data_IF_997417632287
#
_entry.id   IF_997417632287
#
_cell.length_a   1.000
_cell.length_b   1.000
_cell.length_c   1.000
_cell.angle_alpha   90.00
_cell.angle_beta   90.00
_cell.angle_gamma   90.00
#
_symmetry.space_group_name_H-M   'P 1'
#
loop_
_entity.id
_entity.type
_entity.pdbx_description
1 polymer ?
#
# COMPACT_ATOMS: atom_id res chain seq x y z
N UNK A 1 -37.96 40.85 38.42
CA UNK A 1 -36.45 40.11 38.19
C UNK A 1 -35.93 40.31 36.70
N UNK A 2 -35.19 40.37 36.21
CA UNK A 2 -34.80 40.25 34.46
C UNK A 2 -35.01 38.67 34.35
N UNK A 3 -35.69 38.54 33.42
CA UNK A 3 -35.75 37.17 32.36
C UNK A 3 -34.25 36.20 32.11
N UNK A 4 -34.47 35.10 32.84
CA UNK A 4 -33.47 34.53 32.16
C UNK A 4 -33.08 34.52 30.97
N UNK A 5 -31.76 34.90 29.96
CA UNK A 5 -32.41 34.84 28.59
C UNK A 5 -31.48 33.13 28.32
N UNK A 6 -32.68 32.56 27.57
CA UNK A 6 -32.76 31.44 26.78
C UNK A 6 -31.14 31.70 26.68
N UNK A 7 -29.93 30.71 26.61
CA UNK A 7 -28.86 30.04 25.99
C UNK A 7 -29.50 29.84 24.67
N UNK A 8 -28.43 30.47 23.66
CA UNK A 8 -28.64 29.68 22.36
C UNK A 8 -28.41 28.50 21.83
N UNK A 9 -29.42 27.16 21.39
CA UNK A 9 -29.49 26.20 21.05
C UNK A 9 -27.98 25.57 21.07
N UNK A 10 -27.21 25.98 20.11
CA UNK A 10 -25.50 25.69 19.90
C UNK A 10 -25.17 25.36 21.21
N UNK A 11 -24.76 26.26 21.81
CA UNK A 11 -24.49 26.28 23.44
C UNK A 11 -25.33 25.87 24.38
N UNK A 12 -27.11 25.12 24.26
CA UNK A 12 -26.93 23.70 25.41
C UNK A 12 -26.25 22.64 24.80
N UNK A 13 -26.31 22.59 23.59
CA UNK A 13 -25.66 21.24 22.63
C UNK A 13 -24.45 21.21 23.62
N UNK A 14 -23.51 22.57 22.76
CA UNK A 14 -22.33 21.96 23.39
C UNK A 14 -21.88 21.80 25.13
N UNK A 15 -22.44 22.24 25.72
CA UNK A 15 -22.57 22.03 27.26
C UNK A 15 -23.11 20.61 27.81
N UNK A 16 -24.07 20.27 26.96
CA UNK A 16 -24.77 18.67 27.55
C UNK A 16 -23.55 17.52 26.71
N UNK A 17 -22.90 17.83 26.08
CA UNK A 17 -22.22 17.06 25.17
C UNK A 17 -20.61 17.22 26.15
N UNK A 18 -20.48 18.41 26.43
CA UNK A 18 -18.82 18.55 27.84
C UNK A 18 -19.49 17.69 28.79
N UNK A 19 -21.14 17.90 29.19
CA UNK A 19 -21.53 17.37 30.61
C UNK A 19 -21.49 16.00 30.66
N UNK A 20 -21.69 15.13 29.43
CA UNK A 20 -21.56 13.79 29.43
C UNK A 20 -20.36 13.21 29.20
N UNK A 21 -19.54 13.87 28.25
CA UNK A 21 -17.80 13.11 28.66
C UNK A 21 -16.93 13.96 29.80
N UNK A 22 -17.28 14.57 30.77
CA UNK A 22 -16.35 15.13 31.37
C UNK A 22 -17.03 15.60 32.69
N UNK A 23 -18.45 15.02 32.96
CA UNK A 23 -19.18 15.45 34.34
C UNK A 23 -19.69 16.72 34.32
N UNK A 24 -20.48 17.04 35.40
CA UNK A 24 -21.08 18.29 35.50
C UNK A 24 -19.66 19.36 36.28
N UNK A 25 -18.68 18.84 36.86
CA UNK A 25 -17.53 19.21 37.47
C UNK A 25 -17.01 20.06 36.09
N UNK A 26 -17.31 20.68 35.05
CA UNK A 26 -16.60 20.75 33.84
C UNK A 26 -17.59 21.86 33.29
N UNK A 27 -17.00 23.12 33.14
CA UNK A 27 -18.66 24.04 32.64
C UNK A 27 -18.06 24.95 32.08
N UNK A 28 -18.05 25.48 30.42
CA UNK A 28 -17.82 26.33 29.64
C UNK A 28 -18.75 27.62 29.71
N UNK A 29 -18.09 28.84 29.75
CA UNK A 29 -19.43 30.28 29.54
C UNK A 29 -18.29 31.39 28.62
N UNK A 30 -19.29 32.01 28.28
CA UNK A 30 -18.68 33.59 27.59
C UNK A 30 -18.10 34.32 28.37
N UNK A 31 -17.06 34.37 28.03
CA UNK A 31 -15.99 35.57 28.98
C UNK A 31 -15.34 36.74 27.56
N UNK A 32 -15.62 37.91 27.88
CA UNK A 32 -15.31 39.24 26.84
C UNK A 32 -15.38 38.61 25.75
N UNK A 33 -15.92 38.16 24.61
CA UNK A 33 -15.90 37.36 23.77
C UNK A 33 -15.37 36.00 23.58
N UNK A 34 -14.79 35.64 24.60
CA UNK A 34 -13.69 34.46 24.62
C UNK A 34 -14.18 33.29 25.38
N UNK A 35 -13.78 32.18 25.46
CA UNK A 35 -14.22 30.80 26.13
C UNK A 35 -13.77 30.98 27.68
N UNK A 36 -14.24 30.48 28.76
CA UNK A 36 -14.10 30.68 29.27
C UNK A 36 -14.21 29.46 30.06
N UNK A 37 -13.31 28.27 30.99
CA UNK A 37 -13.67 27.50 31.17
C UNK A 37 -13.77 27.70 33.04
N UNK A 38 -14.76 26.69 33.74
CA UNK A 38 -15.02 26.59 35.56
C UNK A 38 -15.06 25.34 35.38
N UNK A 39 -13.84 24.86 36.30
CA UNK A 39 -14.25 23.61 37.03
C UNK A 39 -13.82 23.52 38.54
N UNK A 40 -14.63 22.64 38.89
CA UNK A 40 -15.26 22.24 40.39
C UNK A 40 -14.36 20.58 40.47
N UNK A 41 -13.17 20.94 41.45
CA UNK A 41 -12.58 19.82 41.74
C UNK A 41 -13.35 18.85 42.89
N UNK A 42 -13.12 17.67 43.42
CA UNK A 42 -13.41 16.66 44.35
C UNK A 42 -13.13 17.23 45.57
N UNK A 43 -12.21 17.95 45.92
CA UNK A 43 -11.97 18.66 47.31
C UNK A 43 -12.56 19.73 47.11
N UNK A 44 -13.73 19.95 46.25
CA UNK A 44 -14.36 21.42 46.61
C UNK A 44 -13.69 22.45 45.65
N UNK A 45 -12.41 22.60 45.97
CA UNK A 45 -11.60 23.81 45.10
C UNK A 45 -12.21 23.86 43.85
N UNK A 46 -12.31 25.25 43.64
CA UNK A 46 -12.71 25.83 42.17
C UNK A 46 -11.87 26.40 41.39
N UNK A 47 -11.44 26.09 40.12
CA UNK A 47 -10.37 26.69 39.22
C UNK A 47 -11.22 27.38 37.85
N UNK A 48 -10.52 28.49 37.36
CA UNK A 48 -10.70 29.36 36.28
C UNK A 48 -9.78 29.30 35.02
N UNK A 49 -10.17 29.51 33.78
CA UNK A 49 -9.23 29.64 33.04
C UNK A 49 -9.56 29.78 31.61
N UNK A 50 -9.13 31.06 30.74
CA UNK A 50 -9.59 31.11 29.47
C UNK A 50 -8.47 30.77 28.24
N UNK A 51 -9.60 30.38 27.50
CA UNK A 51 -8.76 30.08 26.02
C UNK A 51 -8.96 30.96 25.06
N UNK A 52 -8.18 31.16 24.22
CA UNK A 52 -8.13 32.18 23.19
C UNK A 52 -8.63 31.74 22.11
N UNK A 53 -10.02 30.67 22.06
CA UNK A 53 -11.04 30.97 21.71
C UNK A 53 -11.92 32.24 21.32
N UNK A 54 -12.27 31.66 20.03
CA UNK A 54 -13.82 33.22 20.05
C UNK A 54 -14.89 32.32 20.72
N UNK A 55 -15.79 32.78 21.54
CA UNK A 55 -17.26 32.40 21.52
C UNK A 55 -18.16 32.50 20.43
N UNK A 56 -18.48 31.92 19.40
CA UNK A 56 -19.20 31.67 19.02
C UNK A 56 -19.77 30.00 18.06
N UNK A 57 -20.79 30.29 17.08
CA UNK A 57 -21.50 29.10 16.90
C UNK A 57 -20.28 28.37 15.73
N UNK A 58 -19.72 29.11 15.15
CA UNK A 58 -18.73 28.53 13.98
C UNK A 58 -17.55 27.57 14.72
N UNK A 59 -17.20 27.97 16.05
CA UNK A 59 -16.56 27.60 16.72
C UNK A 59 -16.95 26.69 17.79
N UNK A 60 -17.90 26.30 18.01
CA UNK A 60 -18.51 25.16 19.23
C UNK A 60 -17.79 23.85 19.15
N UNK A 61 -17.58 23.39 18.13
CA UNK A 61 -16.77 21.87 17.78
C UNK A 61 -15.04 22.32 18.43
N UNK A 62 -14.66 23.68 17.95
CA UNK A 62 -13.42 23.62 18.56
C UNK A 62 -13.18 24.12 20.33
N UNK A 63 -14.22 24.69 20.82
CA UNK A 63 -14.22 24.79 22.22
C UNK A 63 -14.13 24.21 22.78
N UNK A 64 -15.32 22.30 22.20
CA UNK A 64 -15.09 21.36 22.85
C UNK A 64 -13.66 20.66 23.25
N UNK A 65 -13.48 20.61 21.56
CA UNK A 65 -12.08 19.40 21.71
C UNK A 65 -10.87 20.52 22.52
N UNK A 66 -10.67 21.76 22.72
CA UNK A 66 -10.13 22.79 23.06
C UNK A 66 -10.21 22.01 24.84
N UNK A 67 -11.68 21.99 25.11
CA UNK A 67 -12.10 22.01 26.76
C UNK A 67 -11.51 20.58 27.18
N UNK A 68 -11.72 19.24 26.12
CA UNK A 68 -11.34 18.16 26.48
C UNK A 68 -9.84 17.46 26.85
N UNK A 69 -9.33 18.45 25.55
CA UNK A 69 -7.71 18.56 25.72
C UNK A 69 -6.99 18.54 27.13
N UNK A 70 -7.77 20.17 27.51
CA UNK A 70 -7.30 20.46 28.48
C UNK A 70 -8.06 19.47 29.72
N UNK A 71 -9.19 18.94 30.07
CA UNK A 71 -9.53 18.16 30.49
C UNK A 71 -8.56 16.72 30.84
N UNK A 72 -7.94 16.52 29.74
CA UNK A 72 -6.63 15.27 29.90
C UNK A 72 -5.74 15.55 30.40
N UNK A 73 -5.06 16.92 30.15
CA UNK A 73 -4.15 17.37 30.68
C UNK A 73 -4.12 17.50 32.28
N UNK A 74 -5.04 18.12 33.13
CA UNK A 74 -5.38 17.96 34.01
C UNK A 74 -5.57 16.81 34.90
N UNK A 75 -6.57 15.70 34.23
CA UNK A 75 -6.64 14.23 34.86
C UNK A 75 -4.93 13.27 34.99
N UNK A 76 -4.49 13.42 33.93
CA UNK A 76 -3.78 12.24 32.77
C UNK A 76 -2.16 12.91 34.19
N UNK A 77 -2.03 13.99 33.57
CA UNK A 77 -0.60 14.27 34.20
C UNK A 77 -0.61 15.60 35.26
N UNK A 78 -1.71 15.61 35.86
CA UNK A 78 -1.57 16.08 37.31
C UNK A 78 -1.42 17.72 37.40
N UNK A 79 -1.40 18.67 36.16
CA UNK A 79 -1.14 20.08 35.67
C UNK A 79 -2.60 20.36 36.60
N UNK A 80 -2.25 21.51 36.93
CA UNK A 80 -3.33 22.17 37.21
C UNK A 80 -4.37 23.05 36.12
N UNK A 81 -5.24 23.51 35.94
CA UNK A 81 -5.87 23.93 35.02
C UNK A 81 -5.53 25.10 34.36
N UNK A 82 -4.62 26.22 35.01
CA UNK A 82 -3.99 27.17 34.44
C UNK A 82 -2.45 26.28 34.09
N UNK A 83 -1.56 25.75 34.38
CA UNK A 83 -0.67 25.17 33.10
C UNK A 83 -0.98 24.52 32.36
N UNK A 84 -2.24 23.54 32.01
CA UNK A 84 -2.51 22.52 31.26
C UNK A 84 -3.03 23.82 29.92
N UNK A 85 -3.87 24.86 30.14
CA UNK A 85 -4.43 25.99 29.33
C UNK A 85 -2.84 26.89 29.10
N UNK A 86 -2.23 26.96 29.88
CA UNK A 86 -1.01 27.35 29.16
C UNK A 86 0.12 27.08 28.81
N UNK A 87 0.47 25.49 28.96
CA UNK A 87 1.12 24.71 27.97
C UNK A 87 0.13 24.18 26.90
N UNK A 88 -1.10 24.49 26.56
CA UNK A 88 -1.91 24.35 25.11
C UNK A 88 -1.73 25.86 24.43
N UNK A 89 -2.18 26.99 25.35
CA UNK A 89 -2.54 28.04 24.65
C UNK A 89 -1.25 29.29 25.04
N UNK A 90 -0.33 29.07 26.02
CA UNK A 90 0.42 30.00 26.41
C UNK A 90 1.26 30.51 25.90
N UNK A 91 0.91 32.32 25.61
CA UNK A 91 2.05 33.05 24.79
C UNK A 91 3.41 33.15 25.14
N UNK A 92 4.57 31.93 24.71
CA UNK A 92 5.67 32.14 24.58
C UNK A 92 5.70 33.01 23.30
N UNK A 93 6.40 33.67 23.38
CA UNK A 93 7.21 35.24 22.50
C UNK A 93 8.04 33.77 21.96
N UNK A 94 7.75 33.03 20.77
CA UNK A 94 8.40 32.45 19.42
C UNK A 94 8.17 31.24 19.59
N UNK A 95 7.56 30.86 18.19
CA UNK A 95 7.13 29.66 17.30
C UNK A 95 6.00 28.98 18.31
N UNK A 96 5.19 28.73 17.89
CA UNK A 96 3.90 27.50 18.09
C UNK A 96 4.77 26.39 18.25
N UNK A 97 5.39 25.68 19.18
CA UNK A 97 6.10 24.45 19.16
C UNK A 97 5.46 23.52 19.81
N UNK A 98 4.38 23.96 20.80
CA UNK A 98 3.43 23.00 21.44
C UNK A 98 2.20 22.57 20.83
N UNK A 99 2.20 23.26 20.14
CA UNK A 99 0.66 22.60 19.37
C UNK A 99 1.28 21.49 17.95
N UNK A 100 2.42 22.12 17.73
CA UNK A 100 3.23 21.21 16.59
C UNK A 100 3.36 19.91 16.96
N UNK A 101 4.20 19.32 18.31
CA UNK A 101 4.27 18.19 19.15
C UNK A 101 3.05 17.65 19.09
N UNK A 102 1.64 18.09 19.90
CA UNK A 102 0.78 17.09 20.20
C UNK A 102 -0.13 16.67 18.72
N UNK A 103 -0.14 17.88 17.62
CA UNK A 103 -0.79 17.28 16.27
C UNK A 103 0.14 16.25 15.92
N UNK A 104 0.89 16.03 15.88
CA UNK A 104 2.18 15.21 15.32
C UNK A 104 1.93 13.69 16.25
N UNK A 105 2.26 13.60 17.44
CA UNK A 105 1.78 12.18 18.40
C UNK A 105 -0.01 11.79 18.08
N UNK A 106 -0.91 13.12 18.04
CA UNK A 106 -2.16 12.71 17.76
C UNK A 106 -2.48 11.87 16.15
N UNK A 107 -1.60 12.42 15.10
CA UNK A 107 -1.22 12.07 13.97
C UNK A 107 -1.15 10.47 13.92
N UNK A 108 0.10 10.31 14.68
CA UNK A 108 0.69 9.12 14.67
C UNK A 108 -0.62 8.28 15.74
N UNK A 109 -0.73 8.56 16.55
CA UNK A 109 -2.08 7.70 17.01
C UNK A 109 -3.32 7.41 15.76
N UNK A 110 -3.47 8.44 15.08
CA UNK A 110 -5.04 8.21 14.47
C UNK A 110 -4.33 7.40 13.62
N UNK A 111 -3.22 7.31 13.16
CA UNK A 111 -2.56 6.25 11.82
C UNK A 111 -2.29 5.37 12.27
N UNK A 112 -2.36 4.40 14.29
CA UNK A 112 -2.39 3.29 14.50
C UNK A 112 -3.74 2.58 14.63
N UNK A 113 -4.23 3.76 15.19
CA UNK A 113 -5.91 3.27 14.91
C UNK A 113 -6.51 2.71 13.75
N UNK A 114 -6.16 3.35 12.50
CA UNK A 114 -6.75 3.42 11.10
C UNK A 114 -5.89 1.95 10.64
N UNK A 115 -4.50 1.52 10.73
CA UNK A 115 -3.65 0.36 10.58
C UNK A 115 -4.60 -0.88 11.58
N UNK A 116 -5.34 -0.64 12.95
CA UNK A 116 -5.69 -1.44 13.51
C UNK A 116 -7.13 -1.97 12.85
N UNK A 117 -7.97 -0.64 12.52
CA UNK A 117 -9.31 -0.57 11.78
C UNK A 117 -8.30 -1.86 10.53
N UNK A 118 -7.45 -1.68 9.31
CA UNK A 118 -7.28 -2.06 8.22
C UNK A 118 -6.92 -3.31 8.20
N UNK A 119 -6.40 -3.75 9.39
CA UNK A 119 -5.56 -5.06 10.00
C UNK A 119 -6.63 -6.55 10.10
N UNK A 120 -7.91 -5.85 9.92
CA UNK A 120 -8.97 -6.40 10.14
C UNK A 120 -9.29 -7.87 9.06
N UNK A 121 -9.15 -6.66 7.90
CA UNK A 121 -9.86 -7.09 6.16
C UNK A 121 -8.66 -7.16 5.35
N UNK A 122 -8.15 -6.37 6.00
CA UNK A 122 -6.29 -6.84 4.87
C UNK A 122 -5.33 -7.52 5.13
N UNK A 123 -4.31 -8.00 3.82
CA UNK A 123 -3.47 -8.79 4.21
C UNK A 123 -2.10 -7.78 4.97
N UNK A 124 -1.64 -8.83 5.75
CA UNK A 124 -0.60 -8.65 6.36
C UNK A 124 0.78 -7.67 5.50
N UNK A 125 0.48 -8.28 4.35
CA UNK A 125 1.68 -7.77 2.94
C UNK A 125 0.58 -6.36 3.24
N UNK A 126 0.07 -5.80 2.97
CA UNK A 126 -0.36 -4.55 2.48
C UNK A 126 -0.17 -3.47 3.74
N UNK A 127 -0.58 -4.36 4.84
CA UNK A 127 -0.67 -3.57 6.07
C UNK A 127 1.05 -3.21 6.04
N UNK A 128 1.95 -3.93 5.73
CA UNK A 128 3.52 -3.55 5.31
C UNK A 128 3.74 -2.37 5.02
N UNK A 129 2.78 -2.24 3.45
CA UNK A 129 2.85 -1.31 3.20
C UNK A 129 2.53 -0.01 3.47
N UNK A 130 1.39 -0.04 4.59
CA UNK A 130 0.55 1.29 4.77
C UNK A 130 1.99 1.86 6.01
N UNK A 131 2.57 0.92 6.79
CA UNK A 131 3.36 0.90 7.69
C UNK A 131 4.75 1.85 7.04
N UNK A 132 4.95 1.50 6.09
CA UNK A 132 6.09 1.71 5.05
C UNK A 132 6.61 3.30 4.61
N UNK A 133 4.98 3.65 4.33
CA UNK A 133 4.53 4.89 3.97
C UNK A 133 4.49 5.81 5.09
N UNK A 134 3.57 5.66 5.94
CA UNK A 134 3.80 6.38 6.85
C UNK A 134 5.20 6.67 8.01
N UNK A 135 6.24 5.67 7.88
CA UNK A 135 7.47 6.00 8.62
C UNK A 135 8.25 6.69 7.49
N UNK A 136 8.45 6.67 6.49
CA UNK A 136 8.64 7.79 6.14
C UNK A 136 8.62 9.06 6.28
N UNK A 137 7.16 9.44 6.85
CA UNK A 137 6.67 10.61 6.87
C UNK A 137 6.62 11.36 8.32
N UNK A 138 7.28 10.20 9.21
CA UNK A 138 7.15 10.26 10.76
C UNK A 138 8.31 11.69 11.16
N UNK A 139 9.62 11.67 10.36
CA UNK A 139 10.25 12.94 11.02
C UNK A 139 9.77 14.43 10.35
N UNK A 140 8.94 14.40 9.41
CA UNK A 140 8.04 16.10 8.66
C UNK A 140 6.80 16.08 9.54
N UNK A 141 5.89 15.17 9.97
CA UNK A 141 4.86 15.40 10.69
C UNK A 141 4.37 16.35 11.39
N UNK A 142 5.70 16.94 12.17
CA UNK A 142 5.15 17.95 13.53
C UNK A 142 5.33 19.65 12.41
N UNK A 143 5.37 19.50 10.56
CA UNK A 143 5.16 20.87 10.42
C UNK A 143 3.73 20.62 9.73
N UNK A 144 2.93 19.62 9.76
CA UNK A 144 2.29 19.31 8.59
C UNK A 144 0.71 20.34 9.90
N UNK A 145 0.06 20.71 8.85
CA UNK A 145 -1.19 21.74 9.12
C UNK A 145 -2.33 21.12 8.95
N UNK A 146 -2.56 20.51 8.02
CA UNK A 146 -3.96 20.59 7.14
C UNK A 146 -3.67 19.03 6.34
N UNK A 147 -4.47 18.55 5.78
CA UNK A 147 -5.03 17.80 4.55
C UNK A 147 -3.35 18.04 3.11
N UNK A 148 -3.69 19.62 3.10
CA UNK A 148 -2.84 19.94 1.65
C UNK A 148 -1.45 20.34 2.01
N UNK A 149 -0.59 20.25 3.60
CA UNK A 149 0.66 20.58 3.97
C UNK A 149 0.96 19.34 4.03
N UNK A 150 0.32 17.81 4.56
CA UNK A 150 0.35 16.68 4.32
C UNK A 150 0.58 15.85 3.14
N UNK A 151 -0.04 16.73 1.72
CA UNK A 151 0.45 15.87 0.90
C UNK A 151 1.46 16.61 -0.10
N UNK A 152 1.21 18.40 0.08
CA UNK A 152 2.51 19.07 -0.96
C UNK A 152 3.60 18.15 0.22
N UNK A 153 4.52 18.31 1.43
CA UNK A 153 5.22 17.38 2.36
C UNK A 153 5.82 16.21 1.57
N UNK A 154 4.59 15.64 0.63
CA UNK A 154 5.04 14.12 0.21
C UNK A 154 5.81 14.69 -0.88
N UNK A 155 5.25 15.71 -1.73
CA UNK A 155 5.37 15.65 -3.20
C UNK A 155 7.09 16.64 -3.15
N UNK A 156 7.58 17.02 -2.05
CA UNK A 156 8.46 17.92 -1.65
C UNK A 156 9.77 16.77 -1.59
N UNK A 157 9.55 15.52 -0.65
CA UNK A 157 10.12 14.78 -0.15
C UNK A 157 10.49 13.57 -1.19
N UNK A 158 9.41 13.50 -2.06
CA UNK A 158 9.32 12.59 -3.26
C UNK A 158 9.80 13.03 -4.17
N UNK A 159 10.38 12.34 -5.72
CA UNK A 159 10.78 12.65 -7.20
C UNK A 159 9.08 12.62 -7.64
N UNK A 160 8.63 13.41 -8.19
CA UNK A 160 7.44 13.59 -9.00
C UNK A 160 7.63 11.97 -9.80
N UNK A 161 6.35 11.69 -10.06
CA UNK A 161 6.09 10.66 -11.12
C UNK A 161 5.91 8.95 -10.75
N UNK A 162 7.08 9.41 -9.66
CA UNK A 162 7.85 8.16 -8.86
C UNK A 162 6.39 7.18 -7.90
N UNK A 163 6.85 6.12 -8.41
CA UNK A 163 5.82 4.97 -7.50
C UNK A 163 5.69 5.28 -6.10
N UNK A 164 6.50 5.43 -5.70
CA UNK A 164 7.04 5.82 -4.28
C UNK A 164 6.00 7.19 -3.53
N UNK A 165 5.86 8.01 -4.20
CA UNK A 165 5.24 9.08 -4.03
C UNK A 165 3.77 8.98 -4.32
N UNK A 166 3.27 8.17 -5.43
CA UNK A 166 1.93 7.67 -6.04
C UNK A 166 1.71 6.93 -4.72
N UNK A 167 2.14 5.83 -4.28
CA UNK A 167 1.62 4.66 -3.46
C UNK A 167 1.40 5.71 -1.96
N UNK A 168 2.11 6.34 -1.58
CA UNK A 168 2.73 7.16 -0.35
C UNK A 168 1.28 8.01 -0.39
N UNK A 169 0.74 8.98 -1.19
CA UNK A 169 -0.35 9.70 -1.31
C UNK A 169 -1.68 8.85 -1.33
N UNK A 170 -1.65 8.26 -1.90
CA UNK A 170 -3.07 7.15 -1.72
C UNK A 170 -3.00 6.48 -0.44
N UNK A 171 -2.29 6.20 -0.28
CA UNK A 171 -2.34 5.15 1.32
C UNK A 171 -2.45 6.82 2.63
N UNK A 172 -1.78 7.72 2.27
CA UNK A 172 -2.26 9.31 2.98
C UNK A 172 -3.75 9.56 2.82
N UNK A 173 -3.95 9.89 1.57
CA UNK A 173 -5.42 9.92 1.19
C UNK A 173 -6.26 8.61 1.52
N UNK A 174 -5.96 7.76 1.87
CA UNK A 174 -7.53 6.61 2.04
C UNK A 174 -7.42 7.18 3.61
N UNK A 175 -6.22 7.46 4.49
CA UNK A 175 -6.21 7.54 6.15
C UNK A 175 -7.06 8.66 6.04
N UNK A 176 -6.49 9.80 5.49
CA UNK A 176 -7.35 11.18 5.87
C UNK A 176 -8.80 10.68 5.20
N UNK A 177 -9.67 10.30 4.91
CA UNK A 177 -10.93 10.09 4.52
C UNK A 177 -11.47 9.37 5.88
N UNK A 178 -10.87 8.18 5.81
CA UNK A 178 -11.32 6.94 7.08
C UNK A 178 -10.98 7.87 8.19
N UNK A 179 -9.96 8.99 8.64
CA UNK A 179 -10.48 9.65 9.75
C UNK A 179 -10.97 10.39 10.30
N UNK A 180 -11.52 11.23 9.07
CA UNK A 180 -12.65 11.90 8.99
C UNK A 180 -13.80 11.48 8.56
N UNK A 181 -14.46 10.40 8.31
CA UNK A 181 -15.19 9.69 8.17
C UNK A 181 -15.38 9.18 9.87
N UNK A 182 -14.60 8.70 10.52
CA UNK A 182 -14.72 8.30 11.85
C UNK A 182 -14.22 9.55 13.05
N UNK A 183 -14.78 10.85 12.38
CA UNK A 183 -14.34 11.89 13.32
C UNK A 183 -13.19 12.08 14.12
N UNK A 184 -12.38 11.36 13.43
CA UNK A 184 -11.15 11.35 14.14
C UNK A 184 -10.11 12.89 14.24
N UNK A 185 -10.52 13.16 12.69
CA UNK A 185 -9.87 14.45 12.46
C UNK A 185 -11.27 15.37 11.40
N UNK A 186 -10.93 16.65 11.73
CA UNK A 186 -12.29 17.84 11.69
C UNK A 186 -12.53 17.89 9.97
N UNK A 187 -13.32 17.93 9.46
CA UNK A 187 -13.46 17.45 7.77
C UNK A 187 -13.34 18.98 7.09
N UNK A 188 -13.26 20.00 7.58
CA UNK A 188 -12.70 21.40 7.36
C UNK A 188 -11.46 21.78 6.95
N UNK A 189 -10.33 21.16 7.80
CA UNK A 189 -9.55 20.90 7.36
C UNK A 189 -8.56 19.96 7.28
N UNK A 190 -9.01 18.52 7.20
CA UNK A 190 -8.42 17.48 7.49
C UNK A 190 -9.08 16.25 5.69
N UNK A 191 -10.09 17.08 5.04
CA UNK A 191 -10.69 16.32 4.01
C UNK A 191 -9.82 16.51 3.04
N UNK A 192 -9.41 15.20 2.71
CA UNK A 192 -8.18 14.59 1.28
C UNK A 192 -9.04 15.65 0.22
N UNK A 193 -8.36 15.65 -1.03
CA UNK A 193 -9.09 15.92 -2.09
C UNK A 193 -9.95 14.82 -2.86
N UNK A 194 -10.93 15.18 -3.26
CA UNK A 194 -12.55 14.37 -4.18
C UNK A 194 -11.26 13.32 -5.01
N UNK A 195 -12.03 12.42 -5.06
CA UNK A 195 -11.04 10.96 -5.82
C UNK A 195 -11.24 11.06 -7.04
N UNK A 196 -12.57 12.39 -7.38
CA UNK A 196 -12.75 12.88 -8.85
C UNK A 196 -11.96 14.34 -9.25
N UNK A 197 -11.55 14.94 -8.61
CA UNK A 197 -10.81 16.33 -8.67
C UNK A 197 -9.36 15.60 -9.64
N UNK A 198 -8.09 16.33 -10.17
CA UNK A 198 -7.22 15.76 -10.94
C UNK A 198 -6.32 16.49 -9.89
N UNK A 199 -6.60 16.86 -8.66
CA UNK A 199 -5.51 17.30 -7.97
C UNK A 199 -4.73 15.90 -7.27
N UNK A 200 -5.22 14.95 -7.19
CA UNK A 200 -4.06 13.49 -6.53
C UNK A 200 -3.43 13.31 -7.84
N UNK A 201 -3.99 13.31 -8.92
CA UNK A 201 -2.77 12.77 -10.41
C UNK A 201 -2.11 14.39 -10.68
N UNK A 202 -2.45 15.58 -10.22
CA UNK A 202 -1.22 16.82 -10.06
C UNK A 202 -0.14 16.64 -8.99
N UNK A 203 -0.48 15.98 -7.91
CA UNK A 203 0.40 15.58 -6.67
C UNK A 203 1.44 14.73 -7.25
N UNK A 204 0.35 13.97 -7.78
CA UNK A 204 1.29 12.50 -8.04
C UNK A 204 3.08 13.02 -9.49
N UNK A 205 1.94 13.63 -10.13
CA UNK A 205 2.73 14.08 -11.19
C UNK A 205 3.16 13.05 -12.35
N UNK A 206 4.02 14.08 -13.18
CA UNK A 206 4.33 13.33 -14.53
C UNK A 206 5.84 13.17 -14.16
N UNK A 207 6.50 11.98 -14.18
CA UNK A 207 8.25 12.05 -14.49
C UNK A 207 8.60 12.05 -15.74
N UNK A 208 9.25 13.07 -16.37
CA UNK A 208 9.87 13.05 -17.34
C UNK A 208 11.56 12.32 -17.84
N UNK A 209 11.50 12.04 -16.42
CA UNK A 209 12.70 11.24 -16.38
C UNK A 209 12.85 9.91 -16.34
N UNK A 210 11.62 9.52 -16.17
CA UNK A 210 11.83 7.47 -15.43
C UNK A 210 10.93 7.13 -16.47
N UNK A 211 11.94 6.26 -17.42
CA UNK A 211 11.51 5.92 -18.59
C UNK A 211 10.78 4.28 -17.65
N UNK A 212 9.53 3.71 -17.16
CA UNK A 212 9.63 2.71 -17.12
C UNK A 212 9.83 1.58 -17.81
N UNK A 213 10.94 1.11 -17.75
CA UNK A 213 11.49 -0.06 -17.94
C UNK A 213 10.34 -1.36 -18.25
N UNK A 214 10.03 -1.62 -19.42
CA UNK A 214 9.03 -3.10 -19.63
C UNK A 214 9.60 -4.14 -18.99
N UNK A 215 9.39 -5.28 -18.41
CA UNK A 215 9.80 -6.24 -18.11
C UNK A 215 9.79 -7.36 -19.44
N UNK A 216 10.90 -7.86 -20.00
CA UNK A 216 10.68 -8.43 -21.47
C UNK A 216 11.10 -9.78 -21.11
N UNK A 217 10.48 -11.10 -21.93
CA UNK A 217 10.29 -12.22 -21.92
C UNK A 217 11.74 -12.70 -21.83
N UNK A 218 12.46 -14.12 -21.11
CA UNK A 218 13.73 -14.56 -21.39
C UNK A 218 12.42 -16.01 -22.51
N UNK A 219 13.81 -16.36 -23.38
CA UNK A 219 13.34 -17.29 -24.66
C UNK A 219 13.52 -18.41 -23.61
N UNK A 220 13.60 -19.29 -24.54
CA UNK A 220 13.96 -21.11 -24.32
C UNK A 220 15.02 -21.27 -24.49
N UNK A 221 15.56 -20.84 -25.51
CA UNK A 221 17.20 -21.70 -25.65
C UNK A 221 18.03 -20.38 -24.41
N UNK A 222 17.74 -19.38 -24.05
CA UNK A 222 18.49 -18.24 -23.06
C UNK A 222 18.00 -18.99 -21.68
N UNK A 223 16.93 -19.96 -21.23
CA UNK A 223 16.46 -20.63 -20.39
C UNK A 223 17.37 -21.60 -20.33
N UNK A 224 17.39 -22.93 -21.63
CA UNK A 224 18.21 -23.91 -21.21
C UNK A 224 19.80 -23.73 -21.26
N UNK A 225 20.40 -22.59 -21.88
CA UNK A 225 21.34 -21.82 -21.76
C UNK A 225 21.86 -21.62 -20.01
N UNK A 226 20.90 -21.16 -19.50
CA UNK A 226 20.97 -20.68 -18.46
C UNK A 226 21.39 -21.58 -17.25
N UNK A 227 20.48 -22.65 -17.35
CA UNK A 227 20.06 -23.71 -16.55
C UNK A 227 21.58 -24.96 -16.69
N UNK A 228 22.24 -24.82 -18.07
CA UNK A 228 23.12 -25.72 -18.48
C UNK A 228 24.47 -24.93 -17.32
N UNK A 229 24.69 -23.92 -18.08
CA UNK A 229 25.70 -22.85 -17.28
C UNK A 229 25.65 -22.77 -15.80
N UNK A 230 24.47 -22.44 -15.28
CA UNK A 230 24.53 -22.98 -13.49
C UNK A 230 25.14 -24.85 -13.12
N UNK A 231 24.75 -25.16 -13.64
CA UNK A 231 25.35 -26.88 -13.80
C UNK A 231 26.91 -26.72 -13.82
N UNK A 232 27.23 -26.04 -14.73
CA UNK A 232 28.40 -26.26 -15.39
C UNK A 232 29.36 -25.66 -14.38
N UNK A 233 28.74 -24.20 -13.46
CA UNK A 233 29.98 -23.60 -12.78
C UNK A 233 29.86 -24.18 -11.41
N UNK A 234 28.43 -24.42 -10.80
CA UNK A 234 28.19 -24.57 -9.29
C UNK A 234 27.28 -26.14 -9.69
N UNK A 235 27.87 -26.94 -9.44
CA UNK A 235 27.52 -28.50 -8.51
C UNK A 235 27.07 -28.71 -7.41
N UNK A 236 25.94 -27.76 -6.60
CA UNK A 236 26.05 -27.61 -4.91
C UNK A 236 24.37 -27.86 -5.25
N UNK A 237 23.86 -28.32 -4.00
CA UNK A 237 22.55 -28.97 -3.98
C UNK A 237 21.59 -27.69 -3.56
N UNK A 238 22.52 -26.17 -3.44
CA UNK A 238 22.08 -24.73 -3.10
C UNK A 238 21.64 -24.18 -4.89
N UNK A 239 22.30 -24.54 -5.91
CA UNK A 239 22.10 -24.41 -7.58
C UNK A 239 20.95 -25.00 -7.82
N UNK A 240 20.92 -26.12 -7.43
CA UNK A 240 19.85 -27.45 -7.66
C UNK A 240 18.15 -26.34 -7.17
N UNK A 241 18.38 -26.21 -6.10
CA UNK A 241 17.06 -25.24 -6.05
C UNK A 241 16.70 -24.05 -6.43
N UNK A 242 17.64 -23.59 -6.85
CA UNK A 242 17.16 -22.50 -8.02
C UNK A 242 17.20 -23.16 -9.41
N UNK A 243 17.68 -23.84 -9.79
CA UNK A 243 17.01 -24.84 -10.85
C UNK A 243 15.49 -24.73 -10.87
N UNK A 244 15.82 -25.45 -9.96
CA UNK A 244 13.88 -26.08 -9.95
C UNK A 244 13.00 -25.07 -9.84
N UNK A 245 13.23 -23.79 -8.90
CA UNK A 245 12.48 -22.64 -9.03
C UNK A 245 12.50 -22.09 -10.18
N UNK A 246 13.72 -21.84 -11.45
CA UNK A 246 13.67 -21.37 -13.08
C UNK A 246 12.30 -22.65 -13.37
N UNK A 247 12.63 -23.72 -13.15
CA UNK A 247 12.09 -24.95 -14.09
C UNK A 247 10.40 -24.51 -13.69
N UNK A 248 10.09 -24.08 -12.89
CA UNK A 248 8.62 -24.27 -11.96
C UNK A 248 7.95 -22.97 -12.82
N UNK A 249 9.04 -21.90 -12.92
CA UNK A 249 8.78 -20.28 -13.11
C UNK A 249 8.39 -20.61 -14.34
N UNK A 250 9.52 -21.14 -15.21
CA UNK A 250 8.90 -21.30 -17.24
C UNK A 250 8.33 -22.11 -17.58
N UNK A 251 8.11 -23.20 -16.95
CA UNK A 251 7.43 -24.27 -17.29
C UNK A 251 5.75 -23.74 -17.04
N UNK A 252 4.91 -23.13 -15.60
CA UNK A 252 3.80 -23.38 -15.76
C UNK A 252 3.30 -21.88 -14.92
N UNK A 253 4.53 -21.00 -15.90
CA UNK A 253 4.19 -19.65 -15.47
C UNK A 253 3.94 -19.04 -14.35
N UNK A 254 4.94 -19.35 -12.91
CA UNK A 254 4.07 -19.05 -11.98
C UNK A 254 5.11 -17.67 -11.60
N UNK A 255 4.01 -17.27 -10.54
CA UNK A 255 5.36 -15.96 -9.62
C UNK A 255 5.66 -16.96 -8.90
N UNK A 256 7.01 -15.76 -8.90
CA UNK A 256 7.96 -16.28 -7.25
C UNK A 256 7.92 -16.91 -6.36
N UNK A 257 6.60 -16.11 -5.96
CA UNK A 257 6.33 -16.53 -4.55
C UNK A 257 4.74 -17.79 -4.21
N UNK A 258 4.56 -17.97 -5.82
CA UNK A 258 3.90 -19.43 -5.92
C UNK A 258 4.27 -20.46 -6.02
N UNK A 259 5.30 -20.46 -5.97
CA UNK A 259 6.47 -22.02 -6.38
C UNK A 259 6.24 -22.89 -4.92
N UNK A 260 5.89 -22.03 -3.72
CA UNK A 260 5.73 -22.74 -2.57
C UNK A 260 4.19 -23.45 -2.15
N UNK A 261 3.24 -23.21 -3.29
CA UNK A 261 1.81 -23.65 -3.01
C UNK A 261 1.13 -24.48 -4.08
N UNK A 262 2.63 -24.70 -4.91
CA UNK A 262 2.39 -26.22 -6.55
C UNK A 262 2.28 -27.17 -5.62
N UNK A 263 1.17 -28.08 -5.85
CA UNK A 263 1.20 -29.40 -5.58
C UNK A 263 0.60 -30.34 -7.11
N UNK A 264 0.49 -31.65 -6.87
CA UNK A 264 -0.33 -32.29 -7.68
C UNK A 264 -1.34 -32.63 -6.60
N UNK A 265 -2.49 -32.43 -7.40
CA UNK A 265 -3.94 -32.64 -7.01
C UNK A 265 -4.31 -34.40 -6.69
N UNK A 266 -5.52 -35.09 -5.83
CA UNK A 266 -5.57 -36.39 -6.06
C UNK A 266 -5.98 -37.26 -7.35
N UNK A 267 -6.06 -36.07 -8.24
CA UNK A 267 -7.13 -36.39 -9.85
C UNK A 267 -5.26 -35.94 -10.43
N UNK A 268 -4.44 -35.84 -10.42
CA UNK A 268 -3.38 -35.76 -11.23
C UNK A 268 -2.61 -34.19 -11.96
N UNK A 269 -3.65 -33.09 -11.15
CA UNK A 269 -3.31 -32.25 -11.87
C UNK A 269 -2.39 -31.00 -11.14
N UNK A 270 -1.76 -30.24 -11.84
CA UNK A 270 -0.78 -29.37 -11.24
C UNK A 270 -1.78 -28.45 -10.72
N UNK A 271 -1.58 -28.15 -9.27
CA UNK A 271 -2.59 -27.02 -8.85
C UNK A 271 -1.65 -25.51 -7.83
N UNK A 272 -1.76 -24.18 -8.01
CA UNK A 272 -1.51 -23.46 -7.36
C UNK A 272 -2.74 -23.31 -5.93
N UNK A 273 -2.68 -24.11 -4.59
CA UNK A 273 -3.55 -23.92 -3.38
C UNK A 273 -3.56 -22.67 -2.93
N UNK A 274 -2.74 -21.56 -3.11
CA UNK A 274 -2.85 -20.50 -2.18
C UNK A 274 -1.84 -19.27 -3.48
N UNK A 275 -2.51 -18.34 -3.31
CA UNK A 275 -1.52 -17.28 -3.98
C UNK A 275 -2.36 -16.06 -4.11
N UNK A 276 -1.75 -14.61 -4.71
CA UNK A 276 -2.51 -13.88 -4.53
C UNK A 276 -4.25 -13.23 -5.20
N UNK A 277 -4.34 -14.17 -6.25
CA UNK A 277 -5.24 -14.32 -6.95
C UNK A 277 -6.23 -16.17 -6.36
N UNK A 278 -5.32 -16.59 -5.33
CA UNK A 278 -6.28 -17.77 -5.14
C UNK A 278 -5.90 -19.19 -5.63
N UNK A 279 -6.88 -20.19 -5.50
CA UNK A 279 -6.61 -21.46 -6.11
C UNK A 279 -7.03 -21.40 -7.36
N UNK A 280 -5.70 -22.26 -8.26
CA UNK A 280 -6.02 -22.18 -9.83
C UNK A 280 -5.10 -23.09 -10.57
N UNK A 281 -5.33 -23.65 -11.72
CA UNK A 281 -5.33 -25.12 -12.41
C UNK A 281 -3.88 -24.12 -13.06
N UNK A 282 -3.06 -25.16 -13.44
CA UNK A 282 -1.48 -24.82 -13.85
C UNK A 282 -1.75 -25.70 -14.63
N UNK A 283 -0.59 -25.64 -16.03
CA UNK A 283 0.09 -26.26 -16.95
C UNK A 283 1.10 -25.78 -17.83
N UNK A 284 2.09 -27.16 -18.01
CA UNK A 284 3.51 -27.23 -18.50
C UNK A 284 3.14 -26.21 -20.31
N UNK A 285 2.98 -25.47 -20.35
CA UNK A 285 3.28 -24.99 -21.27
C UNK A 285 4.59 -24.71 -22.36
N UNK A 286 5.65 -25.89 -22.37
CA UNK A 286 6.51 -26.44 -23.16
C UNK A 286 6.21 -28.03 -23.35
N UNK A 287 6.55 -28.48 -24.47
CA UNK A 287 6.24 -29.81 -25.26
C UNK A 287 6.97 -30.98 -24.16
N UNK A 288 8.30 -30.67 -23.72
CA UNK A 288 8.99 -31.29 -23.00
C UNK A 288 9.71 -30.96 -21.71
N UNK A 289 9.37 -30.07 -21.62
CA UNK A 289 9.92 -29.63 -20.21
C UNK A 289 9.23 -30.30 -18.67
N UNK A 290 7.89 -30.46 -18.75
CA UNK A 290 7.86 -30.85 -17.76
C UNK A 290 7.88 -32.24 -17.31
N UNK A 291 8.34 -33.57 -18.69
CA UNK A 291 8.42 -34.96 -18.58
C UNK A 291 10.29 -34.76 -18.29
N UNK A 292 10.92 -33.69 -19.31
CA UNK A 292 12.20 -33.57 -18.97
C UNK A 292 13.01 -33.30 -18.12
N UNK A 293 12.25 -32.44 -17.49
CA UNK A 293 12.86 -31.98 -15.64
C UNK A 293 12.16 -32.88 -14.51
N UNK A 294 11.16 -33.55 -15.04
CA UNK A 294 10.68 -34.64 -14.02
C UNK A 294 9.75 -33.87 -13.29
N UNK A 295 9.33 -32.64 -13.85
CA UNK A 295 8.32 -31.96 -12.46
C UNK A 295 7.34 -32.13 -11.53
N UNK A 296 6.56 -33.21 -12.70
CA UNK A 296 5.50 -33.99 -11.29
C UNK A 296 5.68 -34.72 -10.01
N UNK A 297 7.51 -35.45 -10.88
CA UNK A 297 7.47 -36.14 -9.28
C UNK A 297 8.30 -34.98 -8.27
N UNK A 298 9.09 -34.04 -9.08
CA UNK A 298 9.58 -33.18 -8.16
C UNK A 298 8.53 -32.70 -7.39
N UNK A 299 7.21 -32.08 -7.62
CA UNK A 299 6.49 -31.36 -7.07
C UNK A 299 5.68 -32.38 -5.63
N UNK A 300 5.39 -33.77 -6.34
CA UNK A 300 5.04 -34.50 -5.48
C UNK A 300 6.09 -35.18 -4.22
N UNK A 301 7.52 -35.29 -4.82
CA UNK A 301 8.01 -35.27 -3.68
C UNK A 301 8.64 -34.26 -2.48
N UNK A 302 8.45 -33.33 -3.15
CA UNK A 302 8.20 -31.92 -2.29
C UNK A 302 9.74 -31.41 -2.49
N UNK A 303 10.22 -31.29 -3.74
CA UNK A 303 11.57 -31.09 -3.44
C UNK A 303 11.52 -29.75 -3.10
N UNK A 304 12.72 -29.16 -2.42
CA UNK A 304 13.15 -28.19 -1.86
C UNK A 304 13.56 -27.08 -2.53
N UNK A 305 12.83 -25.69 -2.53
CA UNK A 305 13.09 -24.28 -2.75
C UNK A 305 14.19 -23.89 -2.36
N UNK A 306 15.10 -22.75 -2.80
CA UNK A 306 16.10 -22.08 -2.19
C UNK A 306 15.42 -21.23 -1.01
N UNK A 307 16.68 -20.98 0.07
CA UNK A 307 15.54 -20.68 1.43
C UNK A 307 15.15 -18.99 1.08
N UNK A 308 13.83 -18.72 1.58
CA UNK A 308 12.94 -17.70 1.34
C UNK A 308 13.33 -16.69 2.08
N UNK A 309 14.23 -15.50 1.47
CA UNK A 309 14.56 -14.44 2.18
C UNK A 309 13.18 -13.13 2.80
N UNK A 310 13.32 -12.70 3.80
CA UNK A 310 12.29 -11.50 4.76
C UNK A 310 11.48 -10.98 2.98
N UNK A 311 12.70 -10.56 1.88
CA UNK A 311 11.74 -10.07 1.32
C UNK A 311 11.03 -10.86 -0.17
N UNK A 312 10.91 -11.91 0.17
CA UNK A 312 10.40 -12.98 -0.58
C UNK A 312 11.23 -13.55 -1.79
N UNK A 313 10.91 -14.91 -2.40
CA UNK A 313 11.44 -15.45 -3.33
C UNK A 313 11.97 -14.19 -4.23
N UNK A 314 11.40 -13.38 -4.94
CA UNK A 314 11.67 -12.52 -6.30
C UNK A 314 13.10 -11.79 -5.96
N UNK A 315 12.98 -11.52 -4.51
CA UNK A 315 14.45 -10.83 -4.61
C UNK A 315 15.70 -11.60 -4.29
N UNK A 316 14.73 -13.26 -3.70
CA UNK A 316 16.41 -14.49 -3.65
C UNK A 316 16.58 -14.23 -4.83
N UNK A 317 15.67 -14.69 -5.61
CA UNK A 317 16.15 -15.24 -7.15
C UNK A 317 17.03 -13.62 -7.98
N UNK A 318 16.65 -12.52 -7.50
CA UNK A 318 16.91 -11.33 -7.88
C UNK A 318 18.91 -11.14 -7.91
N UNK A 319 18.93 -11.37 -6.63
CA UNK A 319 20.37 -11.33 -5.82
C UNK A 319 20.95 -12.41 -6.17
N UNK A 320 20.89 -14.25 -6.19
CA UNK A 320 21.42 -15.08 -6.59
C UNK A 320 21.61 -15.13 -8.41
N UNK A 321 20.65 -14.26 -9.31
CA UNK A 321 20.76 -14.49 -10.69
C UNK A 321 22.05 -13.44 -10.61
N UNK A 322 21.98 -12.41 -9.98
CA UNK A 322 23.15 -11.49 -10.47
C UNK A 322 24.68 -12.18 -10.26
N UNK A 323 24.69 -13.53 -9.75
CA UNK A 323 25.89 -14.06 -9.66
C UNK A 323 26.23 -14.80 -10.75
N UNK A 324 25.19 -15.12 -11.56
CA UNK A 324 25.27 -16.00 -12.60
C UNK A 324 26.02 -15.52 -13.99
N UNK A 325 27.43 -15.85 -14.52
CA UNK A 325 27.49 -15.48 -15.55
C UNK A 325 26.65 -15.21 -16.74
N UNK A 326 25.78 -16.32 -17.24
CA UNK A 326 25.41 -16.31 -18.39
C UNK A 326 23.99 -15.42 -18.24
N UNK A 327 23.40 -15.37 -17.20
CA UNK A 327 22.38 -14.43 -16.71
C UNK A 327 22.78 -13.10 -16.78
N UNK A 328 24.18 -12.55 -16.87
CA UNK A 328 24.45 -11.09 -17.04
C UNK A 328 24.80 -11.06 -18.65
N UNK A 329 25.68 -11.99 -19.27
CA UNK A 329 25.52 -12.01 -20.58
C UNK A 329 24.36 -11.82 -21.15
N UNK A 330 23.18 -12.74 -20.92
CA UNK A 330 21.55 -12.24 -21.53
C UNK A 330 20.99 -10.66 -21.18
N UNK A 331 21.66 -10.45 -19.88
CA UNK A 331 21.23 -8.92 -19.48
C UNK A 331 22.10 -8.04 -20.10
N UNK A 332 22.95 -8.31 -20.59
CA UNK A 332 24.16 -6.83 -21.72
C UNK A 332 23.44 -7.26 -22.71
N UNK A 333 22.69 -8.28 -23.47
CA UNK A 333 22.30 -8.35 -25.00
C UNK A 333 21.08 -7.73 -24.78
N UNK A 334 19.82 -7.50 -23.72
CA UNK A 334 18.68 -7.42 -23.74
C UNK A 334 18.13 -6.53 -23.11
N UNK A 335 19.06 -5.80 -21.92
CA UNK A 335 18.58 -4.51 -21.27
C UNK A 335 19.21 -3.47 -22.00
N UNK A 336 18.04 -2.41 -22.14
CA UNK A 336 18.18 -1.24 -22.37
C UNK A 336 17.46 -0.13 -21.83
N UNK A 337 17.25 1.25 -22.40
CA UNK A 337 16.80 1.88 -21.82
C UNK A 337 14.81 1.70 -21.43
N UNK A 338 14.44 0.59 -22.78
CA UNK A 338 12.89 0.52 -22.62
C UNK A 338 12.90 -0.23 -21.83
N UNK A 339 13.91 -1.60 -22.21
CA UNK A 339 13.30 -3.06 -21.70
C UNK A 339 14.42 -3.63 -20.50
N UNK A 340 13.77 -4.54 -19.83
CA UNK A 340 14.97 -4.97 -18.69
C UNK A 340 14.73 -6.52 -18.13
N UNK A 341 15.53 -7.75 -18.21
CA UNK A 341 15.25 -9.02 -17.70
C UNK A 341 15.44 -8.89 -16.54
N UNK A 342 14.31 -9.52 -15.40
CA UNK A 342 13.61 -9.86 -14.09
C UNK A 342 13.88 -11.22 -13.90
N UNK A 343 14.03 -11.10 -12.60
CA UNK A 343 13.18 -12.91 -12.03
C UNK A 343 11.77 -12.76 -12.85
N UNK A 344 10.65 -11.72 -12.89
CA UNK A 344 9.65 -12.30 -13.68
C UNK A 344 9.35 -12.40 -15.18
N UNK A 345 10.79 -12.36 -15.84
CA UNK A 345 10.62 -12.46 -17.04
C UNK A 345 10.62 -14.25 -17.45
N UNK A 346 11.10 -14.70 -16.49
CA UNK A 346 10.47 -16.19 -16.39
C UNK A 346 9.16 -16.87 -16.80
N UNK A 347 8.27 -15.73 -16.00
CA UNK A 347 6.88 -16.02 -15.97
C UNK A 347 6.12 -14.80 -17.92
N UNK A 348 7.27 -13.82 -18.04
CA UNK A 348 6.77 -13.54 -19.29
C UNK A 348 7.15 -14.73 -20.52
N UNK A 349 8.21 -15.47 -20.54
CA UNK A 349 8.56 -16.08 -21.08
C UNK A 349 7.71 -17.42 -21.32
N UNK A 350 6.84 -17.53 -20.62
CA UNK A 350 5.95 -18.46 -20.45
C UNK A 350 4.58 -17.93 -21.46
N UNK A 351 4.62 -16.89 -21.31
CA UNK A 351 3.33 -15.90 -22.01
C UNK A 351 3.35 -16.13 -23.15
N UNK A 352 4.64 -15.15 -23.88
CA UNK A 352 5.26 -15.21 -24.76
C UNK A 352 5.00 -16.56 -25.86
N UNK A 353 5.68 -17.78 -24.95
CA UNK A 353 5.17 -19.08 -25.76
C UNK A 353 3.73 -18.73 -26.24
N UNK A 354 2.66 -19.37 -25.29
CA UNK A 354 1.46 -18.90 -25.31
C UNK A 354 0.82 -18.50 -26.54
N UNK A 355 1.34 -17.08 -26.35
CA UNK A 355 1.00 -15.90 -27.69
C UNK A 355 1.36 -16.19 -29.10
N UNK A 356 2.99 -16.79 -28.76
CA UNK A 356 3.82 -16.93 -30.07
C UNK A 356 4.01 -17.68 -31.35
N UNK A 357 4.00 -18.96 -30.16
CA UNK A 357 4.58 -20.39 -30.14
C UNK A 357 2.97 -21.33 -31.33
N UNK A 358 3.43 -21.54 -32.53
CA UNK A 358 1.96 -21.67 -33.11
C UNK A 358 1.35 -22.71 -32.81
N UNK A 359 1.97 -23.62 -31.44
CA UNK A 359 1.64 -25.34 -31.31
C UNK A 359 0.65 -24.81 -29.85
N UNK A 360 0.69 -23.41 -29.32
CA UNK A 360 -0.35 -23.38 -28.41
C UNK A 360 -0.91 -22.13 -28.48
N UNK A 361 -0.89 -20.57 -29.70
CA UNK A 361 -1.62 -19.51 -30.08
C UNK A 361 -2.41 -20.04 -30.69
N UNK A 362 -2.68 -21.12 -31.12
CA UNK A 362 -4.04 -21.40 -32.22
C UNK A 362 -4.74 -22.19 -31.36
N UNK A 363 -4.80 -22.62 -29.85
CA UNK A 363 -5.09 -23.54 -28.84
C UNK A 363 -5.73 -22.90 -27.65
N UNK A 364 -5.15 -22.40 -27.62
CA UNK A 364 -4.99 -21.31 -25.91
C UNK A 364 -5.47 -20.18 -26.07
N UNK A 365 -6.97 -19.36 -26.20
CA UNK A 365 -7.37 -18.68 -26.18
C UNK A 365 -6.77 -17.82 -24.74
N UNK A 366 -6.65 -16.21 -25.28
CA UNK A 366 -6.40 -15.51 -24.05
C UNK A 366 -6.86 -15.17 -22.92
N UNK A 367 -8.46 -15.91 -22.88
CA UNK A 367 -8.83 -15.93 -21.36
C UNK A 367 -8.36 -16.80 -21.03
N UNK A 368 -8.17 -18.27 -21.21
CA UNK A 368 -7.88 -19.63 -20.71
C UNK A 368 -6.05 -19.01 -20.69
N UNK A 369 -5.29 -18.60 -21.58
CA UNK A 369 -4.15 -17.91 -20.69
C UNK A 369 -3.92 -16.87 -19.80
N UNK A 370 -5.22 -16.31 -19.63
CA UNK A 370 -5.19 -15.50 -18.05
C UNK A 370 -5.38 -15.55 -17.45
N UNK A 371 -6.23 -16.81 -17.23
CA UNK A 371 -7.19 -17.77 -16.07
C UNK A 371 -5.72 -18.72 -15.63
N UNK A 372 -5.41 -19.61 -16.64
CA UNK A 372 -4.08 -20.27 -15.83
C UNK A 372 -2.86 -19.07 -15.34
N UNK A 373 -2.83 -18.21 -15.80
CA UNK A 373 -1.83 -17.41 -15.39
C UNK A 373 -2.25 -16.45 -13.92
N UNK A 374 -3.53 -16.37 -13.54
CA UNK A 374 -4.29 -15.98 -12.47
C UNK A 374 -4.05 -14.30 -12.38
N UNK A 375 -4.82 -13.90 -13.81
CA UNK A 375 -5.19 -12.72 -14.64
C UNK A 375 -6.27 -12.29 -14.23
N UNK A 376 -7.08 -10.96 -14.41
CA UNK A 376 -8.30 -10.76 -15.33
C UNK A 376 -8.11 -10.51 -16.91
N UNK A 377 -8.70 -11.33 -17.64
CA UNK A 377 -8.30 -11.25 -19.31
C UNK A 377 -8.15 -9.51 -19.40
N UNK A 378 -8.58 -8.42 -18.45
CA UNK A 378 -7.96 -7.16 -18.87
C UNK A 378 -6.51 -6.62 -18.72
N UNK A 379 -6.62 -7.24 -17.19
CA UNK A 379 -4.81 -7.43 -17.72
C UNK A 379 -4.35 -8.28 -17.84
N UNK A 380 -4.87 -9.61 -18.70
CA UNK A 380 -3.39 -10.10 -19.47
C UNK A 380 -3.23 -9.43 -20.59
N UNK A 381 -4.27 -8.85 -21.51
CA UNK A 381 -4.18 -8.07 -22.70
C UNK A 381 -3.17 -6.62 -22.69
N UNK A 382 -3.68 -6.20 -21.09
CA UNK A 382 -2.71 -5.24 -21.04
C UNK A 382 -1.51 -5.04 -21.02
N UNK A 383 -0.86 -6.36 -20.67
CA UNK A 383 0.34 -7.24 -20.61
C UNK A 383 1.16 -7.47 -21.66
N UNK A 384 0.53 -8.03 -22.64
CA UNK A 384 0.62 -9.57 -23.09
C UNK A 384 0.07 -9.51 -24.75
N UNK A 385 -1.23 -8.13 -24.97
CA UNK A 385 -2.09 -8.81 -26.05
C UNK A 385 -0.92 -7.92 -27.61
N UNK A 386 -0.01 -7.06 -26.93
CA UNK A 386 0.30 -6.78 -27.98
C UNK A 386 1.40 -7.82 -29.11
N UNK A 387 1.96 -9.14 -28.18
CA UNK A 387 2.74 -10.17 -28.68
C UNK A 387 1.55 -10.91 -29.33
N UNK A 388 0.57 -10.98 -29.39
CA UNK A 388 -0.39 -11.93 -30.51
C UNK A 388 0.13 -11.74 -32.08
N UNK A 389 0.47 -12.10 -32.64
CA UNK A 389 0.54 -11.79 -34.08
C UNK A 389 -0.15 -11.50 -34.49
N UNK A 390 -0.33 -9.78 -35.47
CA UNK A 390 -1.64 -9.29 -36.09
C UNK A 390 -1.78 -10.66 -37.30
N UNK A 391 -0.90 -11.22 -38.04
CA UNK A 391 -1.08 -12.43 -38.56
C UNK A 391 -2.13 -13.17 -38.00
N UNK A 392 -2.28 -13.98 -37.12
CA UNK A 392 -2.74 -15.00 -36.32
C UNK A 392 -4.29 -14.09 -36.69
N UNK A 393 -4.77 -13.24 -36.53
CA UNK A 393 -6.17 -12.94 -36.56
C UNK A 393 -6.48 -13.14 -38.10
N UNK A 394 -5.60 -12.50 -39.15
CA UNK A 394 -5.63 -12.95 -40.25
C UNK A 394 -6.46 -14.50 -40.39
N UNK A 395 -5.40 -15.47 -40.27
CA UNK A 395 -5.59 -16.80 -40.11
C UNK A 395 -6.90 -17.18 -39.22
N UNK A 396 -6.97 -16.30 -38.44
CA UNK A 396 -8.40 -17.31 -37.58
C UNK A 396 -9.49 -16.65 -38.72
N UNK A 397 -9.37 -15.65 -39.13
CA UNK A 397 -10.53 -15.48 -39.96
C UNK A 397 -10.80 -15.82 -40.96
N UNK A 398 -9.52 -16.12 -41.88
CA UNK A 398 -9.61 -16.84 -43.02
C UNK A 398 -10.26 -18.42 -42.61
N UNK A 399 -9.75 -19.24 -41.73
CA UNK A 399 -9.96 -20.60 -41.04
C UNK A 399 -11.48 -20.38 -40.72
N UNK A 400 -12.56 -19.14 -40.15
CA UNK A 400 -13.71 -19.17 -39.64
C UNK A 400 -14.10 -18.59 -41.22
N UNK A 401 -14.27 -17.79 -42.10
CA UNK A 401 -14.21 -17.53 -43.88
C UNK A 401 -14.52 -18.57 -44.26
N UNK A 402 -13.82 -19.57 -44.13
CA UNK A 402 -13.10 -20.68 -45.30
C UNK A 402 -12.86 -20.64 -46.28
N UNK A 403 -12.00 -19.82 -46.00
CA UNK A 403 -10.59 -18.93 -47.22
C UNK A 403 -9.54 -19.05 -47.48
#
# INVERSE_FOLDING_TARGET
MPARKHADPWVVSLRDMLKSQLGPAWRVMEQSGKVKIDVRFSDKTRSYGSLPILWNQKNSYEIQNAVLDVAQLVSTKKYSLKEAISNLYGSKKGAPKAIANTDATRLEEIWEAFINHKSRTTKESTIKGYRKSFKKLEPILCEVRDAESLLDLVTEKFDKGTRTAEITIRHLTQWLRWAVEKNYLVAERWSPPQKESNRIAELIGKSDEVVKRKTVPIYDDEIIGLIESIRKNRESKTADKYIYGIQLMSCYGLRPHEMEFVVVDDVGRVVVKEGKTGFREIYGIHPHWEKNWELLKKIKDRQPLPKKPAQGYGEGFRKWLIDQPYWLEIKKRRDNKENVLKTYSFRHGWAWRVHTDPLYSSKISTRLAASLMGHSHAIHMEKYGSWTPTGSIRKSLDNILGV
#
